data_IF_001299662312
#
_entry.id   IF_001299662312
#
_cell.length_a   1.000
_cell.length_b   1.000
_cell.length_c   1.000
_cell.angle_alpha   90.00
_cell.angle_beta   90.00
_cell.angle_gamma   90.00
#
_symmetry.space_group_name_H-M   'P 1'
#
loop_
_entity.id
_entity.type
_entity.pdbx_description
1 polymer ?
#
# COMPACT_ATOMS: atom_id res chain seq x y z
N UNK A 1 -15.61 12.57 -43.64
CA UNK A 1 -14.70 11.36 -42.95
C UNK A 1 -14.08 12.31 -42.71
N UNK A 2 -12.57 12.71 -43.19
CA UNK A 2 -10.81 12.41 -42.48
C UNK A 2 -10.81 13.09 -41.00
N UNK A 3 -11.79 14.46 -41.40
CA UNK A 3 -11.70 15.55 -39.90
C UNK A 3 -12.17 14.59 -38.87
N UNK A 4 -13.78 13.66 -38.99
CA UNK A 4 -14.10 12.99 -37.96
C UNK A 4 -13.14 11.47 -37.25
N UNK A 5 -12.41 10.98 -38.31
CA UNK A 5 -11.48 10.13 -37.68
C UNK A 5 -10.47 10.86 -37.39
N UNK A 6 -9.73 12.07 -37.27
CA UNK A 6 -8.50 13.18 -36.60
C UNK A 6 -9.15 13.17 -35.12
N UNK A 7 -10.62 13.55 -35.29
CA UNK A 7 -11.38 13.57 -33.98
C UNK A 7 -11.52 12.32 -32.99
N UNK A 8 -11.71 11.29 -33.71
CA UNK A 8 -11.73 9.80 -33.03
C UNK A 8 -10.38 9.89 -32.43
N UNK A 9 -9.08 10.00 -32.64
CA UNK A 9 -8.02 9.68 -32.82
C UNK A 9 -7.30 10.19 -31.73
N UNK A 10 -7.60 11.81 -31.41
CA UNK A 10 -7.30 12.17 -30.54
C UNK A 10 -8.26 12.16 -29.13
N UNK A 11 -9.49 11.57 -29.18
CA UNK A 11 -10.24 11.47 -28.30
C UNK A 11 -9.56 9.95 -27.79
N UNK A 12 -9.34 9.15 -28.62
CA UNK A 12 -8.60 7.72 -28.05
C UNK A 12 -7.51 8.10 -27.53
N UNK A 13 -6.35 8.77 -27.80
CA UNK A 13 -4.82 9.06 -27.09
C UNK A 13 -5.21 9.88 -25.90
N UNK A 14 -6.42 10.74 -26.32
CA UNK A 14 -6.59 11.29 -24.54
C UNK A 14 -7.27 10.31 -23.97
N UNK A 15 -7.69 9.48 -24.14
CA UNK A 15 -8.62 8.71 -22.93
C UNK A 15 -7.10 7.76 -22.25
N UNK A 16 -6.49 7.16 -22.95
CA UNK A 16 -5.13 6.54 -22.75
C UNK A 16 -3.81 7.40 -22.06
N UNK A 17 -3.95 8.52 -22.35
CA UNK A 17 -3.46 9.58 -21.37
C UNK A 17 -4.13 9.73 -20.19
N UNK A 18 -5.62 9.65 -20.13
CA UNK A 18 -6.38 10.22 -18.84
C UNK A 18 -6.57 8.81 -18.07
N UNK A 19 -6.77 7.42 -18.61
CA UNK A 19 -6.59 6.47 -17.57
C UNK A 19 -5.10 5.83 -17.00
N UNK A 20 -4.52 7.00 -15.79
CA UNK A 20 -3.66 6.67 -14.96
C UNK A 20 -3.69 5.09 -14.62
N UNK A 21 -2.10 5.19 -14.71
CA UNK A 21 -1.28 4.22 -13.63
C UNK A 21 -2.67 3.36 -12.75
N UNK A 22 -3.50 2.47 -12.45
CA UNK A 22 -4.03 1.96 -11.52
C UNK A 22 -2.69 1.44 -10.85
N UNK A 23 -2.49 2.25 -9.77
CA UNK A 23 -1.44 2.51 -8.71
C UNK A 23 -1.80 1.67 -7.78
N UNK A 24 -1.17 0.66 -7.04
CA UNK A 24 -1.22 -0.33 -6.14
C UNK A 24 -1.24 0.30 -4.91
N UNK A 25 -2.86 0.21 -4.61
CA UNK A 25 -3.62 0.70 -3.83
C UNK A 25 -3.75 0.39 -2.36
N UNK A 26 -2.64 0.74 -1.06
CA UNK A 26 -3.16 0.65 0.13
C UNK A 26 -4.58 0.43 0.50
N UNK A 27 -5.04 -0.16 0.85
CA UNK A 27 -6.26 0.42 1.22
C UNK A 27 -6.55 -0.12 2.61
N UNK A 28 -6.52 0.88 3.53
CA UNK A 28 -6.07 1.42 4.98
C UNK A 28 -7.69 0.46 5.83
N UNK A 29 -8.70 0.90 5.00
CA UNK A 29 -10.00 0.47 5.54
C UNK A 29 -10.08 -1.50 5.86
N UNK A 30 -9.24 -2.19 5.44
CA UNK A 30 -8.97 -3.43 4.87
C UNK A 30 -7.77 -3.61 6.51
N UNK A 31 -7.17 -2.41 6.96
CA UNK A 31 -6.05 -2.92 8.20
C UNK A 31 -6.02 -3.68 8.98
N UNK A 32 -5.58 -4.91 9.78
CA UNK A 32 -5.65 -5.64 10.97
C UNK A 32 -5.08 -4.89 12.13
N UNK A 33 -5.87 -4.39 13.13
CA UNK A 33 -4.56 -4.28 14.31
C UNK A 33 -4.47 -5.07 15.41
N UNK A 34 -3.66 -5.93 15.69
CA UNK A 34 -3.85 -6.66 16.78
C UNK A 34 -2.98 -6.31 18.12
N UNK A 35 -3.84 -5.62 18.93
CA UNK A 35 -3.54 -5.01 20.27
C UNK A 35 -3.18 -6.13 21.21
N UNK A 36 -1.81 -5.67 21.99
CA UNK A 36 -1.45 -6.74 23.13
C UNK A 36 -1.06 -5.53 23.98
N UNK A 37 -2.17 -5.61 25.00
CA UNK A 37 -1.88 -4.98 26.39
C UNK A 37 -1.42 -6.00 27.31
N UNK A 38 0.20 -5.50 27.79
CA UNK A 38 0.76 -6.28 28.65
C UNK A 38 0.74 -5.69 30.20
N UNK A 39 0.95 -6.41 31.42
CA UNK A 39 0.57 -5.27 32.78
C UNK A 39 2.62 -5.51 33.05
N UNK A 40 3.48 -5.93 32.10
CA UNK A 40 5.15 -5.99 32.41
C UNK A 40 5.43 -4.31 31.88
N UNK A 41 6.36 -3.91 32.37
CA UNK A 41 7.42 -2.92 32.34
C UNK A 41 8.17 -2.90 31.20
N UNK A 42 7.55 -2.40 30.12
CA UNK A 42 8.78 -2.87 28.95
C UNK A 42 9.85 -1.39 29.10
N UNK A 43 9.55 -0.82 30.48
CA UNK A 43 10.60 0.22 30.81
C UNK A 43 12.39 0.46 30.36
N UNK A 44 12.96 -1.18 29.89
CA UNK A 44 14.00 -1.73 29.15
C UNK A 44 14.44 -1.73 27.92
N UNK A 45 13.32 -1.80 27.51
CA UNK A 45 12.74 -1.70 25.65
C UNK A 45 11.88 -0.49 25.59
N UNK A 46 12.48 1.11 25.45
CA UNK A 46 11.26 1.70 24.89
C UNK A 46 11.15 1.20 23.78
N UNK A 47 9.54 1.43 23.61
CA UNK A 47 9.08 1.14 22.17
C UNK A 47 8.92 2.44 21.20
N UNK A 48 9.11 2.22 19.90
CA UNK A 48 8.85 3.02 18.92
C UNK A 48 8.36 2.57 17.59
N UNK A 49 7.71 3.87 17.28
CA UNK A 49 6.51 3.61 16.08
C UNK A 49 7.18 3.72 14.85
N UNK A 50 8.94 4.61 14.87
CA UNK A 50 9.14 4.72 13.83
C UNK A 50 9.90 3.62 13.44
N UNK A 51 10.05 2.51 13.90
CA UNK A 51 10.29 1.09 13.11
C UNK A 51 9.31 0.45 12.49
N UNK A 52 8.18 0.96 13.05
CA UNK A 52 6.60 -0.27 12.27
C UNK A 52 6.99 0.98 10.81
N UNK A 53 6.54 2.52 11.07
CA UNK A 53 6.49 3.20 9.93
C UNK A 53 7.98 2.97 8.99
N UNK A 54 9.01 2.62 9.08
CA UNK A 54 10.46 2.30 8.72
C UNK A 54 9.91 1.01 7.70
N UNK A 55 9.08 0.40 8.29
CA UNK A 55 8.73 -1.21 7.61
C UNK A 55 7.25 -1.01 6.75
N UNK A 56 6.67 -0.16 7.07
CA UNK A 56 5.76 0.46 6.04
C UNK A 56 5.63 0.78 4.82
N UNK A 57 6.63 1.82 5.06
CA UNK A 57 7.71 3.03 3.94
C UNK A 57 8.24 1.52 2.86
N UNK A 58 9.06 0.82 3.83
CA UNK A 58 10.11 -0.39 3.13
C UNK A 58 9.16 -1.20 1.95
N UNK A 59 8.18 -1.63 2.27
CA UNK A 59 7.55 -2.31 2.10
C UNK A 59 6.13 -1.61 0.30
N UNK A 60 5.55 -0.51 1.01
CA UNK A 60 5.46 0.24 -0.16
C UNK A 60 6.49 0.95 -1.18
N UNK A 61 7.20 0.53 -0.96
CA UNK A 61 8.67 0.69 -2.12
C UNK A 61 8.72 -0.01 -3.03
N UNK A 62 8.55 -1.21 -1.92
CA UNK A 62 8.54 -2.44 -2.74
C UNK A 62 7.48 -2.61 -4.11
N UNK A 63 6.43 -2.55 -3.61
CA UNK A 63 5.06 -2.59 -3.87
C UNK A 63 5.07 -1.22 -5.54
N UNK A 64 5.48 -0.15 -5.23
CA UNK A 64 5.66 1.05 -6.35
C UNK A 64 7.17 0.21 -7.37
N UNK A 65 8.17 -0.51 -6.94
CA UNK A 65 9.19 -0.77 -7.50
C UNK A 65 8.35 -1.80 -8.84
N UNK A 66 7.63 -2.75 -7.89
CA UNK A 66 7.09 -4.33 -8.47
C UNK A 66 5.96 -4.02 -9.69
N UNK A 67 4.89 -2.74 -9.23
CA UNK A 67 4.46 -2.09 -10.23
C UNK A 67 4.71 -1.53 -11.53
N UNK A 68 6.01 -0.63 -11.12
CA UNK A 68 6.65 0.12 -12.31
C UNK A 68 7.49 -1.08 -13.33
N UNK A 69 7.71 -1.92 -12.65
CA UNK A 69 8.53 -2.91 -13.32
C UNK A 69 7.15 -4.10 -14.44
N UNK A 70 6.35 -4.12 -13.47
CA UNK A 70 5.13 -5.02 -14.12
C UNK A 70 3.92 -4.97 -14.37
N UNK A 71 4.02 -3.53 -14.37
CA UNK A 71 2.75 -2.59 -14.87
C UNK A 71 1.32 -3.45 -14.23
N UNK A 72 1.58 -3.97 -12.90
CA UNK A 72 0.36 -5.08 -12.34
C UNK A 72 0.08 -4.75 -10.88
N UNK A 73 -0.69 -3.87 -10.48
CA UNK A 73 -1.44 -3.49 -9.25
C UNK A 73 -1.68 -3.88 -8.48
N UNK A 74 -1.10 -4.61 -7.21
CA UNK A 74 -1.64 -5.36 -6.17
C UNK A 74 -2.52 -4.34 -4.66
N UNK A 75 -3.69 -4.64 -4.51
CA UNK A 75 -4.52 -3.94 -3.92
C UNK A 75 -3.75 -4.51 -2.40
N UNK A 76 -3.37 -3.85 -1.44
CA UNK A 76 -3.00 -4.36 -0.08
C UNK A 76 -3.54 -4.01 1.19
N UNK A 77 -2.94 -4.23 2.11
CA UNK A 77 -3.43 -4.15 3.64
C UNK A 77 -2.19 -4.77 4.38
N UNK A 78 -2.53 -3.88 5.66
CA UNK A 78 -1.02 -3.89 6.76
C UNK A 78 -1.64 -5.03 7.99
N UNK A 79 -1.26 -5.95 8.44
CA UNK A 79 -1.30 -6.11 9.86
C UNK A 79 -0.25 -5.46 10.49
N UNK A 80 -1.25 -4.17 11.74
CA UNK A 80 0.17 -3.40 12.59
C UNK A 80 -0.68 -4.43 14.01
N UNK A 81 0.92 -4.36 14.54
CA UNK A 81 0.98 -5.19 15.66
C UNK A 81 1.10 -3.69 16.76
N UNK A 82 0.29 -3.75 17.41
CA UNK A 82 0.50 -2.40 18.64
C UNK A 82 0.17 -3.26 20.02
N UNK A 83 1.68 -2.78 20.84
CA UNK A 83 1.68 -3.31 21.85
C UNK A 83 1.32 -2.02 22.98
N UNK A 84 0.71 -1.74 24.19
CA UNK A 84 0.46 -1.23 24.86
C UNK A 84 -0.08 0.67 24.67
N UNK A 85 -0.95 0.77 22.97
CA UNK A 85 -0.66 1.46 22.74
C UNK A 85 -0.06 2.16 21.69
N UNK A 86 1.43 1.52 21.14
CA UNK A 86 2.32 1.92 20.85
C UNK A 86 2.46 0.95 19.60
N UNK A 87 2.14 1.22 18.19
CA UNK A 87 2.50 0.31 17.31
C UNK A 87 4.13 -0.07 16.78
N UNK A 88 4.09 -1.06 16.76
CA UNK A 88 5.54 -2.01 16.90
C UNK A 88 5.97 -2.58 15.46
N UNK A 89 5.08 -3.31 14.42
CA UNK A 89 5.43 -4.04 13.62
C UNK A 89 3.95 -3.82 12.38
N UNK A 90 4.23 -2.87 11.09
CA UNK A 90 3.79 -2.89 10.05
C UNK A 90 4.22 -4.57 9.34
N UNK A 91 3.32 -4.97 8.77
CA UNK A 91 3.46 -6.71 8.19
C UNK A 91 2.57 -6.10 6.99
N UNK A 92 2.93 -6.40 5.71
CA UNK A 92 2.12 -6.71 4.71
C UNK A 92 1.99 -8.05 4.80
N UNK A 93 0.19 -9.07 4.87
CA UNK A 93 0.35 -10.07 5.02
C UNK A 93 0.52 -11.02 3.57
N UNK A 94 1.18 -12.15 3.74
CA UNK A 94 0.99 -12.95 2.00
C UNK A 94 -0.64 -13.27 2.43
N UNK A 95 -1.40 -12.28 1.45
CA UNK A 95 -2.64 -12.36 0.49
C UNK A 95 -2.53 -13.86 -0.31
N UNK A 96 -2.77 -15.10 0.54
CA UNK A 96 -2.84 -16.03 -0.37
C UNK A 96 -4.11 -15.95 -1.38
N UNK A 97 -3.99 -14.93 -2.38
CA UNK A 97 -5.16 -14.83 -3.22
C UNK A 97 -5.19 -15.03 -4.65
N UNK A 98 -5.47 -16.16 -5.08
CA UNK A 98 -6.18 -16.98 -6.29
C UNK A 98 -7.10 -15.49 -7.17
#
# INVERSE_FOLDING_TARGET
MRRLGVLLTVLLVSLILYAGNGSAEYLPQYDTYIEISTNGNIEHFPLDSSKAQDMFEHQESIHEKVEQITGRDVDHSYIWIVLNGETIVAADPPVGGF
#
